data_IF_282270862306
#
_entry.id   IF_282270862306
#
_cell.length_a   1.000
_cell.length_b   1.000
_cell.length_c   1.000
_cell.angle_alpha   90.00
_cell.angle_beta   90.00
_cell.angle_gamma   90.00
#
_symmetry.space_group_name_H-M   'P 1'
#
loop_
_entity.id
_entity.type
_entity.pdbx_description
1 polymer ?
2 non-polymer ?
3 water ?
#
# COMPACT_ATOMS: atom_id res chain seq x y z
N UNK A 1 4.98 -26.98 -18.60
CA UNK A 1 3.59 -26.48 -18.38
C UNK A 1 3.58 -25.27 -17.43
N UNK A 2 4.12 -25.40 -16.22
CA UNK A 2 4.01 -24.29 -15.22
C UNK A 2 5.34 -23.61 -14.97
N UNK A 3 5.34 -22.28 -14.76
CA UNK A 3 6.60 -21.62 -14.42
C UNK A 3 7.17 -22.13 -13.11
N UNK A 4 8.51 -22.12 -13.03
CA UNK A 4 9.19 -22.47 -11.77
C UNK A 4 8.95 -21.50 -10.63
N UNK A 5 8.69 -20.24 -10.97
CA UNK A 5 8.45 -19.23 -9.97
C UNK A 5 7.44 -18.21 -10.45
N UNK A 6 6.68 -17.71 -9.47
CA UNK A 6 5.63 -16.72 -9.68
C UNK A 6 5.70 -15.70 -8.55
N UNK A 7 5.47 -14.42 -8.88
CA UNK A 7 5.35 -13.37 -7.89
C UNK A 7 4.42 -12.30 -8.43
N UNK A 8 3.16 -12.37 -8.00
CA UNK A 8 2.14 -11.45 -8.51
C UNK A 8 2.35 -10.01 -8.10
N UNK A 9 3.21 -9.76 -7.12
CA UNK A 9 3.53 -8.36 -6.80
C UNK A 9 4.20 -7.70 -7.98
N UNK A 10 4.99 -8.48 -8.74
CA UNK A 10 5.73 -7.98 -9.92
C UNK A 10 4.81 -7.53 -11.02
N UNK A 11 3.55 -7.98 -11.04
CA UNK A 11 2.56 -7.51 -12.04
C UNK A 11 1.65 -6.42 -11.50
N UNK A 12 1.96 -5.87 -10.33
CA UNK A 12 1.18 -4.79 -9.77
C UNK A 12 -0.22 -5.20 -9.32
N UNK A 13 -0.38 -6.46 -8.93
CA UNK A 13 -1.66 -7.04 -8.58
C UNK A 13 -1.92 -7.14 -7.08
N UNK A 14 -1.04 -6.62 -6.24
CA UNK A 14 -1.10 -6.82 -4.79
C UNK A 14 -0.96 -5.46 -4.11
N UNK A 15 -1.88 -5.18 -3.19
CA UNK A 15 -1.93 -3.94 -2.47
C UNK A 15 -0.95 -3.98 -1.29
N UNK A 16 -0.82 -2.86 -0.62
CA UNK A 16 0.04 -2.78 0.56
C UNK A 16 -0.37 -3.77 1.62
N UNK A 17 0.59 -4.24 2.38
CA UNK A 17 0.30 -5.11 3.54
C UNK A 17 -0.51 -4.32 4.55
N UNK A 18 -1.51 -4.98 5.13
CA UNK A 18 -2.36 -4.38 6.12
C UNK A 18 -2.01 -4.92 7.53
N UNK A 19 -2.53 -4.23 8.52
CA UNK A 19 -2.33 -4.60 9.92
C UNK A 19 -3.66 -4.87 10.62
N UNK A 20 -3.92 -6.13 10.92
CA UNK A 20 -5.20 -6.50 11.54
C UNK A 20 -5.38 -6.11 13.00
N UNK A 21 -4.27 -5.97 13.73
CA UNK A 21 -4.33 -5.67 15.15
C UNK A 21 -5.04 -6.74 15.96
N UNK A 22 -5.82 -6.32 16.96
CA UNK A 22 -6.45 -7.26 17.90
C UNK A 22 -7.76 -7.88 17.41
N UNK A 23 -8.16 -7.55 16.20
CA UNK A 23 -9.34 -8.13 15.57
C UNK A 23 -8.92 -9.30 14.70
N UNK A 24 -9.54 -10.45 14.93
CA UNK A 24 -9.24 -11.68 14.21
C UNK A 24 -9.84 -11.67 12.80
N UNK A 25 -9.37 -10.74 11.99
CA UNK A 25 -9.97 -10.47 10.66
C UNK A 25 -9.10 -10.99 9.54
N UNK A 26 -8.11 -11.84 9.82
CA UNK A 26 -7.27 -12.38 8.73
C UNK A 26 -8.05 -12.99 7.58
N UNK A 27 -9.13 -13.69 7.92
CA UNK A 27 -10.06 -14.23 6.91
C UNK A 27 -10.53 -13.13 5.92
N UNK A 28 -10.84 -11.93 6.44
CA UNK A 28 -11.37 -10.87 5.58
C UNK A 28 -10.25 -10.27 4.73
N UNK A 29 -9.07 -10.10 5.32
CA UNK A 29 -7.93 -9.57 4.54
C UNK A 29 -7.51 -10.53 3.45
N UNK A 30 -7.55 -11.81 3.76
CA UNK A 30 -7.22 -12.88 2.81
C UNK A 30 -8.19 -12.82 1.60
N UNK A 31 -9.48 -12.69 1.88
CA UNK A 31 -10.50 -12.61 0.81
C UNK A 31 -10.34 -11.35 -0.04
N UNK A 32 -10.25 -10.17 0.60
CA UNK A 32 -10.08 -8.92 -0.21
C UNK A 32 -8.79 -8.94 -1.06
N UNK A 33 -7.68 -9.47 -0.51
CA UNK A 33 -6.44 -9.58 -1.27
C UNK A 33 -6.57 -10.35 -2.57
N UNK A 34 -7.25 -11.51 -2.52
CA UNK A 34 -7.50 -12.29 -3.71
C UNK A 34 -8.37 -11.53 -4.73
N UNK A 35 -9.39 -10.84 -4.24
CA UNK A 35 -10.28 -10.07 -5.13
C UNK A 35 -9.60 -8.86 -5.72
N UNK A 36 -8.74 -8.20 -4.93
CA UNK A 36 -7.95 -7.04 -5.42
C UNK A 36 -7.14 -7.39 -6.64
N UNK A 37 -6.58 -8.60 -6.67
CA UNK A 37 -5.77 -9.00 -7.81
C UNK A 37 -6.62 -9.19 -9.06
N UNK A 38 -7.78 -9.82 -8.91
CA UNK A 38 -8.67 -10.00 -10.06
C UNK A 38 -9.18 -8.65 -10.57
N UNK A 39 -9.44 -7.73 -9.66
CA UNK A 39 -9.85 -6.39 -10.07
C UNK A 39 -8.76 -5.69 -10.92
N UNK A 40 -7.52 -5.75 -10.47
CA UNK A 40 -6.41 -5.23 -11.25
C UNK A 40 -6.30 -5.88 -12.63
N UNK A 41 -6.36 -7.20 -12.70
CA UNK A 41 -6.22 -7.88 -13.97
C UNK A 41 -7.33 -7.47 -14.93
N UNK A 42 -8.55 -7.34 -14.41
CA UNK A 42 -9.70 -6.97 -15.23
C UNK A 42 -9.75 -5.50 -15.66
N UNK A 43 -9.44 -4.58 -14.75
CA UNK A 43 -9.69 -3.15 -14.98
C UNK A 43 -8.46 -2.31 -15.15
N UNK A 44 -7.29 -2.88 -14.85
CA UNK A 44 -6.05 -2.14 -14.79
C UNK A 44 -5.84 -1.28 -13.56
N UNK A 45 -6.80 -1.24 -12.62
CA UNK A 45 -6.67 -0.38 -11.43
C UNK A 45 -6.38 -1.25 -10.19
N UNK A 46 -5.38 -0.84 -9.41
CA UNK A 46 -5.11 -1.47 -8.14
C UNK A 46 -5.78 -0.67 -7.04
N UNK A 47 -6.72 -1.30 -6.34
CA UNK A 47 -7.55 -0.63 -5.33
C UNK A 47 -7.71 -1.54 -4.14
N UNK A 48 -7.28 -1.09 -2.97
CA UNK A 48 -7.56 -1.82 -1.73
C UNK A 48 -9.06 -1.88 -1.50
N UNK A 49 -9.56 -3.08 -1.21
CA UNK A 49 -10.96 -3.33 -0.95
C UNK A 49 -11.17 -3.48 0.56
N UNK A 50 -12.42 -3.26 0.95
CA UNK A 50 -12.72 -3.04 2.36
C UNK A 50 -12.85 -4.35 3.15
N UNK A 51 -11.80 -4.72 3.90
CA UNK A 51 -11.90 -5.81 4.89
C UNK A 51 -12.98 -5.53 5.96
N UNK A 52 -13.13 -4.27 6.34
CA UNK A 52 -14.10 -3.88 7.36
C UNK A 52 -15.53 -4.16 6.92
N UNK A 53 -15.80 -3.90 5.65
CA UNK A 53 -17.10 -4.22 5.01
C UNK A 53 -17.42 -5.71 5.25
N UNK A 54 -16.44 -6.58 5.11
CA UNK A 54 -16.66 -8.03 5.35
C UNK A 54 -16.93 -8.31 6.81
N UNK A 55 -16.08 -7.76 7.70
CA UNK A 55 -16.21 -7.94 9.13
C UNK A 55 -17.61 -7.51 9.62
N UNK A 56 -18.07 -6.34 9.17
CA UNK A 56 -19.34 -5.79 9.65
C UNK A 56 -20.57 -6.38 8.97
N UNK A 57 -20.45 -6.85 7.74
CA UNK A 57 -21.61 -7.20 6.89
C UNK A 57 -21.75 -8.68 6.51
N UNK A 58 -20.64 -9.39 6.40
CA UNK A 58 -20.65 -10.82 6.06
C UNK A 58 -20.56 -11.55 7.38
N UNK A 59 -21.69 -11.61 8.05
CA UNK A 59 -21.75 -12.03 9.44
C UNK A 59 -22.53 -13.36 9.56
N UNK A 60 -23.51 -13.42 10.45
CA UNK A 60 -24.08 -14.72 10.85
C UNK A 60 -24.73 -15.50 9.71
N UNK A 61 -25.36 -14.81 8.77
CA UNK A 61 -25.92 -15.43 7.57
C UNK A 61 -24.85 -16.21 6.76
N UNK A 62 -23.60 -15.77 6.87
CA UNK A 62 -22.45 -16.33 6.16
C UNK A 62 -21.57 -17.17 7.04
N UNK A 63 -22.06 -17.52 8.24
CA UNK A 63 -21.30 -18.32 9.18
C UNK A 63 -20.05 -17.66 9.74
N UNK A 64 -19.98 -16.32 9.67
CA UNK A 64 -18.83 -15.55 10.14
C UNK A 64 -19.18 -14.77 11.41
N UNK A 65 -18.14 -14.42 12.15
CA UNK A 65 -18.31 -13.72 13.42
C UNK A 65 -17.35 -12.55 13.58
N UNK A 66 -17.16 -11.80 12.50
CA UNK A 66 -16.36 -10.58 12.52
C UNK A 66 -14.99 -10.76 13.08
N UNK A 67 -14.68 -9.98 14.13
CA UNK A 67 -13.41 -10.07 14.82
C UNK A 67 -13.15 -11.38 15.54
N UNK A 68 -14.17 -12.22 15.70
CA UNK A 68 -13.97 -13.57 16.25
C UNK A 68 -13.62 -14.61 15.21
N UNK A 69 -13.65 -14.27 13.91
CA UNK A 69 -13.22 -15.20 12.85
C UNK A 69 -14.32 -15.35 11.79
N UNK A 70 -13.95 -16.02 10.72
CA UNK A 70 -14.83 -16.17 9.55
C UNK A 70 -14.12 -16.96 8.48
N UNK A 71 -14.72 -17.00 7.29
CA UNK A 71 -14.27 -17.81 6.15
C UNK A 71 -14.26 -16.96 4.88
N UNK A 72 -13.19 -17.12 4.12
CA UNK A 72 -13.04 -16.49 2.82
C UNK A 72 -14.15 -16.90 1.83
N UNK A 73 -14.48 -18.18 1.78
CA UNK A 73 -15.55 -18.67 0.86
C UNK A 73 -16.87 -17.92 1.06
N UNK A 74 -17.31 -17.81 2.31
CA UNK A 74 -18.57 -17.13 2.58
C UNK A 74 -18.46 -15.61 2.47
N UNK A 75 -17.26 -15.07 2.70
CA UNK A 75 -17.00 -13.67 2.39
C UNK A 75 -17.24 -13.41 0.88
N UNK A 76 -16.72 -14.27 0.00
CA UNK A 76 -16.97 -14.14 -1.44
C UNK A 76 -18.47 -14.28 -1.73
N UNK A 77 -19.15 -15.22 -1.09
CA UNK A 77 -20.59 -15.36 -1.35
C UNK A 77 -21.35 -14.08 -0.94
N UNK A 78 -20.94 -13.46 0.17
CA UNK A 78 -21.52 -12.16 0.55
C UNK A 78 -21.35 -11.13 -0.55
N UNK A 79 -20.16 -11.03 -1.14
CA UNK A 79 -19.90 -10.05 -2.17
C UNK A 79 -20.79 -10.31 -3.39
N UNK A 80 -20.90 -11.57 -3.75
CA UNK A 80 -21.83 -11.99 -4.82
C UNK A 80 -23.27 -11.55 -4.50
N UNK A 81 -23.76 -11.96 -3.33
CA UNK A 81 -25.15 -11.68 -2.95
C UNK A 81 -25.44 -10.18 -2.86
N UNK A 82 -24.46 -9.43 -2.36
CA UNK A 82 -24.59 -7.99 -2.13
C UNK A 82 -24.41 -7.19 -3.40
N UNK A 83 -23.91 -7.82 -4.46
CA UNK A 83 -23.58 -7.15 -5.73
C UNK A 83 -22.54 -6.03 -5.51
N UNK A 84 -21.64 -6.25 -4.56
CA UNK A 84 -20.52 -5.37 -4.41
C UNK A 84 -19.78 -5.42 -3.11
N UNK A 85 -18.62 -4.79 -3.12
CA UNK A 85 -17.85 -4.49 -1.91
C UNK A 85 -17.29 -3.08 -2.08
N UNK A 86 -17.24 -2.34 -0.97
CA UNK A 86 -16.73 -0.98 -0.99
C UNK A 86 -15.21 -0.93 -1.04
N UNK A 87 -14.66 0.18 -1.51
CA UNK A 87 -13.22 0.48 -1.35
C UNK A 87 -12.85 0.56 0.13
N UNK A 88 -11.63 0.15 0.45
CA UNK A 88 -11.07 0.39 1.78
C UNK A 88 -11.06 1.88 2.08
N UNK A 89 -10.74 2.71 1.10
CA UNK A 89 -10.77 4.19 1.32
C UNK A 89 -12.11 4.70 1.80
N UNK A 90 -13.20 4.19 1.22
CA UNK A 90 -14.55 4.61 1.63
C UNK A 90 -15.04 3.96 2.91
N UNK A 91 -14.49 2.81 3.24
CA UNK A 91 -14.96 2.00 4.37
C UNK A 91 -13.70 1.41 5.05
N UNK A 92 -12.99 2.26 5.79
CA UNK A 92 -11.65 1.90 6.30
C UNK A 92 -11.68 0.97 7.50
N UNK A 93 -10.55 0.31 7.71
CA UNK A 93 -10.45 -0.72 8.75
C UNK A 93 -10.23 -0.13 10.13
N UNK A 94 -11.08 -0.57 11.07
CA UNK A 94 -11.03 -0.07 12.45
C UNK A 94 -10.68 -1.14 13.49
N UNK A 95 -10.43 -2.38 13.07
CA UNK A 95 -10.11 -3.44 14.03
C UNK A 95 -11.13 -3.63 15.15
N UNK A 96 -12.40 -3.49 14.80
CA UNK A 96 -13.51 -3.64 15.71
C UNK A 96 -14.75 -4.08 14.93
N UNK A 97 -15.67 -4.77 15.59
CA UNK A 97 -16.97 -5.09 15.00
C UNK A 97 -17.83 -3.84 15.02
N UNK A 98 -18.48 -3.54 13.90
CA UNK A 98 -19.33 -2.34 13.78
C UNK A 98 -20.62 -2.73 13.07
N UNK A 99 -21.60 -1.83 13.11
CA UNK A 99 -22.82 -2.00 12.32
C UNK A 99 -22.44 -2.04 10.84
N UNK A 100 -23.18 -2.81 10.03
CA UNK A 100 -22.92 -2.83 8.58
C UNK A 100 -23.19 -1.43 8.04
N UNK A 101 -22.21 -0.89 7.32
CA UNK A 101 -22.29 0.45 6.78
C UNK A 101 -21.95 0.43 5.29
N UNK A 102 -22.18 -0.72 4.64
CA UNK A 102 -22.05 -0.81 3.19
C UNK A 102 -22.85 0.28 2.49
N UNK A 103 -22.22 0.94 1.52
CA UNK A 103 -22.86 1.99 0.74
C UNK A 103 -22.49 1.72 -0.71
N UNK A 104 -23.46 1.34 -1.51
CA UNK A 104 -23.20 1.02 -2.91
C UNK A 104 -22.65 2.17 -3.72
N UNK A 105 -22.88 3.42 -3.28
CA UNK A 105 -22.26 4.59 -3.92
C UNK A 105 -20.74 4.43 -4.10
N UNK A 106 -20.11 3.77 -3.12
CA UNK A 106 -18.67 3.59 -3.08
C UNK A 106 -18.21 2.20 -3.44
N UNK A 107 -19.06 1.43 -4.07
CA UNK A 107 -18.68 0.12 -4.59
C UNK A 107 -17.43 0.19 -5.47
N UNK A 108 -16.46 -0.67 -5.18
CA UNK A 108 -15.21 -0.69 -5.91
C UNK A 108 -14.94 -2.02 -6.63
N UNK A 109 -15.68 -3.07 -6.30
CA UNK A 109 -15.58 -4.33 -7.04
C UNK A 109 -16.86 -5.13 -6.87
N UNK A 110 -17.02 -6.07 -7.78
CA UNK A 110 -18.00 -7.13 -7.66
C UNK A 110 -17.25 -8.47 -7.65
N UNK A 111 -18.01 -9.54 -7.43
CA UNK A 111 -17.52 -10.93 -7.52
C UNK A 111 -18.52 -11.71 -8.32
N UNK A 112 -18.05 -12.37 -9.37
CA UNK A 112 -18.92 -13.20 -10.23
C UNK A 112 -19.09 -14.64 -9.70
N UNK A 113 -18.01 -15.18 -9.13
CA UNK A 113 -17.95 -16.57 -8.68
C UNK A 113 -16.69 -16.76 -7.84
N UNK A 114 -16.63 -17.88 -7.14
CA UNK A 114 -15.42 -18.32 -6.49
C UNK A 114 -15.33 -19.83 -6.61
N UNK A 115 -14.14 -20.32 -6.43
CA UNK A 115 -13.78 -21.72 -6.65
C UNK A 115 -12.97 -22.21 -5.46
N UNK A 116 -13.31 -23.39 -4.92
CA UNK A 116 -12.56 -24.02 -3.85
C UNK A 116 -11.70 -25.11 -4.45
N UNK A 117 -10.45 -25.20 -4.02
CA UNK A 117 -9.53 -26.24 -4.46
C UNK A 117 -9.53 -27.44 -3.53
N UNK A 118 -9.10 -28.60 -4.03
CA UNK A 118 -9.09 -29.83 -3.23
C UNK A 118 -8.07 -29.81 -2.11
N UNK A 119 -8.43 -30.38 -0.97
CA UNK A 119 -7.60 -30.32 0.23
C UNK A 119 -6.26 -30.98 0.02
N UNK A 120 -5.19 -30.26 0.41
CA UNK A 120 -3.83 -30.81 0.43
C UNK A 120 -3.10 -30.95 -0.90
N UNK A 121 -3.72 -30.51 -1.99
CA UNK A 121 -3.12 -30.70 -3.29
C UNK A 121 -2.25 -29.49 -3.62
N UNK A 122 -0.97 -29.56 -3.29
CA UNK A 122 -0.03 -28.45 -3.56
C UNK A 122 0.26 -28.25 -5.06
N UNK A 123 0.09 -29.32 -5.82
CA UNK A 123 0.16 -29.23 -7.27
C UNK A 123 -0.97 -28.40 -7.88
N UNK A 124 -2.18 -28.60 -7.37
CA UNK A 124 -3.36 -27.89 -7.83
C UNK A 124 -3.28 -26.42 -7.38
N UNK A 125 -2.78 -26.20 -6.17
CA UNK A 125 -2.60 -24.85 -5.69
C UNK A 125 -1.58 -24.10 -6.58
N UNK A 126 -0.49 -24.78 -6.95
CA UNK A 126 0.56 -24.19 -7.78
C UNK A 126 -0.04 -23.78 -9.14
N UNK A 127 -0.84 -24.66 -9.72
CA UNK A 127 -1.47 -24.37 -10.99
C UNK A 127 -2.41 -23.16 -10.91
N UNK A 128 -3.21 -23.06 -9.84
CA UNK A 128 -4.13 -21.93 -9.66
C UNK A 128 -3.38 -20.62 -9.48
N UNK A 129 -2.31 -20.66 -8.66
CA UNK A 129 -1.47 -19.48 -8.48
C UNK A 129 -0.88 -19.03 -9.79
N UNK A 130 -0.36 -19.95 -10.59
CA UNK A 130 0.22 -19.57 -11.88
C UNK A 130 -0.81 -19.08 -12.91
N UNK A 131 -1.97 -19.74 -12.95
CA UNK A 131 -2.90 -19.57 -14.06
C UNK A 131 -4.08 -18.70 -13.74
N UNK A 132 -4.38 -18.47 -12.46
CA UNK A 132 -5.52 -17.61 -12.07
C UNK A 132 -5.11 -16.34 -11.37
N UNK A 133 -4.12 -16.41 -10.49
CA UNK A 133 -3.78 -15.29 -9.64
C UNK A 133 -3.60 -15.68 -8.18
N UNK A 134 -3.44 -14.68 -7.30
CA UNK A 134 -3.28 -14.96 -5.87
C UNK A 134 -4.45 -15.77 -5.33
N UNK A 135 -4.18 -16.70 -4.40
CA UNK A 135 -5.19 -17.61 -3.87
C UNK A 135 -5.29 -17.46 -2.38
N UNK A 136 -6.54 -17.30 -1.90
CA UNK A 136 -6.81 -17.22 -0.47
C UNK A 136 -6.64 -18.58 0.16
N UNK A 137 -5.91 -18.64 1.29
CA UNK A 137 -5.69 -19.91 1.97
C UNK A 137 -5.69 -19.67 3.46
N UNK A 138 -5.84 -20.75 4.20
CA UNK A 138 -5.54 -20.71 5.63
C UNK A 138 -4.26 -21.41 5.93
N UNK A 139 -3.68 -21.07 7.07
CA UNK A 139 -2.52 -21.74 7.63
C UNK A 139 -2.68 -21.95 9.12
N UNK A 140 -1.94 -22.91 9.62
CA UNK A 140 -1.83 -23.10 11.07
C UNK A 140 -0.81 -22.11 11.57
N UNK A 141 -1.28 -21.03 12.19
CA UNK A 141 -0.36 -19.99 12.72
C UNK A 141 -0.19 -20.02 14.24
N UNK A 142 -0.64 -21.09 14.89
CA UNK A 142 -0.62 -21.18 16.36
C UNK A 142 0.69 -21.79 16.89
N UNK A 143 1.79 -21.14 16.53
CA UNK A 143 3.15 -21.53 16.93
C UNK A 143 3.93 -20.26 17.15
N UNK A 144 4.65 -20.17 18.28
CA UNK A 144 5.44 -18.97 18.48
C UNK A 144 6.38 -18.65 17.32
N UNK A 145 6.92 -19.69 16.68
CA UNK A 145 7.81 -19.49 15.53
C UNK A 145 7.16 -18.65 14.40
N UNK A 146 5.84 -18.74 14.25
CA UNK A 146 5.17 -17.95 13.21
C UNK A 146 5.21 -16.48 13.58
N UNK A 147 4.84 -16.19 14.81
CA UNK A 147 4.83 -14.81 15.32
C UNK A 147 6.23 -14.18 15.33
N UNK A 148 7.26 -15.00 15.56
CA UNK A 148 8.63 -14.54 15.64
C UNK A 148 9.36 -14.58 14.29
N UNK A 149 8.70 -15.03 13.23
CA UNK A 149 9.37 -15.19 11.93
C UNK A 149 9.86 -13.85 11.43
N UNK A 150 11.10 -13.84 10.93
CA UNK A 150 11.71 -12.65 10.33
C UNK A 150 12.10 -12.82 8.87
N UNK A 151 12.71 -13.94 8.51
CA UNK A 151 13.16 -14.14 7.13
C UNK A 151 13.47 -15.61 6.83
N UNK A 152 13.59 -15.89 5.56
CA UNK A 152 13.89 -17.24 5.06
C UNK A 152 12.66 -18.06 4.76
N UNK A 153 12.90 -19.33 4.43
CA UNK A 153 11.82 -20.28 4.16
C UNK A 153 11.44 -20.91 5.49
N UNK A 154 10.20 -20.63 5.91
CA UNK A 154 9.69 -21.03 7.20
C UNK A 154 9.35 -22.52 7.17
N UNK A 155 9.91 -23.26 8.14
CA UNK A 155 9.58 -24.66 8.39
C UNK A 155 9.44 -24.86 9.90
N UNK A 156 8.27 -25.33 10.33
CA UNK A 156 7.96 -25.53 11.73
C UNK A 156 7.58 -27.00 11.84
N UNK A 157 8.48 -27.83 12.43
CA UNK A 157 8.19 -29.27 12.54
C UNK A 157 6.92 -29.63 13.29
N UNK A 158 6.46 -28.79 14.23
CA UNK A 158 5.21 -29.09 14.96
C UNK A 158 3.94 -28.57 14.27
N UNK A 159 4.08 -28.00 13.06
CA UNK A 159 2.88 -27.49 12.33
C UNK A 159 1.90 -28.61 12.02
N UNK A 160 0.61 -28.27 11.97
CA UNK A 160 -0.44 -29.21 11.57
C UNK A 160 -1.07 -28.73 10.27
N UNK A 161 -1.91 -29.60 9.70
CA UNK A 161 -2.67 -29.27 8.50
C UNK A 161 -4.00 -28.58 8.83
N UNK A 162 -4.29 -28.41 10.11
CA UNK A 162 -5.48 -27.67 10.57
C UNK A 162 -5.24 -26.18 10.59
N UNK A 163 -6.10 -25.40 9.97
CA UNK A 163 -5.82 -23.99 9.75
C UNK A 163 -6.65 -23.09 10.63
N UNK A 164 -6.12 -21.91 10.92
CA UNK A 164 -6.74 -20.98 11.85
C UNK A 164 -6.44 -19.50 11.59
N UNK A 165 -5.85 -19.19 10.43
CA UNK A 165 -5.35 -17.86 10.15
C UNK A 165 -5.38 -17.69 8.64
N UNK A 166 -6.04 -16.65 8.15
CA UNK A 166 -6.15 -16.41 6.71
C UNK A 166 -4.98 -15.62 6.17
N UNK A 167 -4.48 -16.05 5.03
CA UNK A 167 -3.38 -15.38 4.36
C UNK A 167 -3.62 -15.47 2.85
N UNK A 168 -2.73 -14.87 2.07
CA UNK A 168 -2.89 -14.84 0.60
C UNK A 168 -1.63 -15.35 -0.05
N UNK A 169 -1.75 -16.38 -0.89
CA UNK A 169 -0.62 -16.90 -1.64
C UNK A 169 -0.49 -16.08 -2.89
N UNK A 170 0.59 -15.30 -2.98
CA UNK A 170 0.84 -14.41 -4.14
C UNK A 170 1.91 -14.94 -5.08
N UNK A 171 2.49 -16.08 -4.74
CA UNK A 171 3.54 -16.66 -5.60
C UNK A 171 4.16 -17.91 -5.03
N UNK A 172 5.24 -18.33 -5.66
CA UNK A 172 5.99 -19.50 -5.21
C UNK A 172 7.33 -19.48 -5.91
N UNK A 173 8.28 -20.18 -5.31
CA UNK A 173 9.60 -20.32 -5.92
C UNK A 173 10.46 -21.33 -5.20
N UNK A 174 11.76 -21.16 -5.35
CA UNK A 174 12.75 -22.14 -4.88
C UNK A 174 14.01 -21.33 -4.62
N UNK A 175 14.49 -21.39 -3.38
CA UNK A 175 15.71 -20.73 -3.01
C UNK A 175 16.73 -21.85 -2.80
N UNK A 176 17.53 -22.08 -3.86
CA UNK A 176 18.63 -23.06 -3.86
C UNK A 176 18.24 -24.39 -3.24
N UNK A 177 17.16 -24.94 -3.77
CA UNK A 177 16.70 -26.28 -3.39
C UNK A 177 15.68 -26.32 -2.27
N UNK A 178 15.35 -25.18 -1.68
CA UNK A 178 14.20 -25.09 -0.77
C UNK A 178 12.99 -24.44 -1.45
N UNK A 179 11.95 -25.20 -1.72
CA UNK A 179 10.76 -24.68 -2.40
C UNK A 179 9.89 -23.94 -1.40
N UNK A 180 9.27 -22.86 -1.84
CA UNK A 180 8.39 -22.11 -0.95
C UNK A 180 7.13 -21.58 -1.64
N UNK A 181 6.17 -21.21 -0.79
CA UNK A 181 4.99 -20.42 -1.14
C UNK A 181 5.26 -19.00 -0.68
N UNK A 182 4.93 -18.03 -1.50
CA UNK A 182 5.12 -16.62 -1.15
C UNK A 182 3.79 -16.13 -0.61
N UNK A 183 3.76 -15.79 0.67
CA UNK A 183 2.49 -15.51 1.37
C UNK A 183 2.42 -14.10 1.93
N UNK A 184 1.33 -13.39 1.61
CA UNK A 184 1.05 -12.08 2.19
C UNK A 184 0.27 -12.25 3.49
N UNK A 185 0.80 -11.72 4.60
CA UNK A 185 0.10 -11.74 5.89
C UNK A 185 -0.58 -10.37 6.08
N UNK A 186 -1.32 -10.26 7.17
CA UNK A 186 -2.03 -9.02 7.58
C UNK A 186 -1.63 -8.61 8.99
N UNK A 187 -0.33 -8.71 9.29
CA UNK A 187 0.21 -8.26 10.57
C UNK A 187 1.19 -7.10 10.40
N UNK A 188 0.99 -6.31 9.34
CA UNK A 188 1.82 -5.15 9.09
C UNK A 188 3.15 -5.48 8.48
N UNK A 189 3.85 -4.40 8.16
CA UNK A 189 5.13 -4.45 7.48
C UNK A 189 6.28 -4.94 8.35
N UNK A 190 6.12 -4.88 9.67
CA UNK A 190 7.17 -5.29 10.60
C UNK A 190 7.20 -6.81 10.80
N UNK A 191 6.14 -7.50 10.39
CA UNK A 191 6.15 -8.94 10.36
C UNK A 191 6.98 -9.46 9.18
N UNK A 192 7.80 -10.48 9.44
CA UNK A 192 8.48 -11.21 8.37
C UNK A 192 9.28 -10.34 7.42
N UNK A 193 9.13 -10.63 6.12
CA UNK A 193 9.87 -9.96 5.06
C UNK A 193 8.98 -8.88 4.49
N UNK A 194 9.01 -7.70 5.15
CA UNK A 194 8.15 -6.59 4.74
C UNK A 194 6.66 -6.99 4.73
N UNK A 195 6.23 -7.82 5.70
CA UNK A 195 4.84 -8.29 5.77
C UNK A 195 4.52 -9.63 5.14
N UNK A 196 5.51 -10.24 4.48
CA UNK A 196 5.41 -11.53 3.80
C UNK A 196 6.14 -12.62 4.55
N UNK A 197 5.71 -13.84 4.30
CA UNK A 197 6.37 -15.04 4.79
C UNK A 197 6.53 -16.02 3.65
N UNK A 198 7.72 -16.57 3.51
CA UNK A 198 7.94 -17.67 2.56
C UNK A 198 7.82 -18.98 3.34
N UNK A 199 6.83 -19.79 2.99
CA UNK A 199 6.48 -21.01 3.74
C UNK A 199 6.85 -22.25 2.92
N UNK A 200 7.38 -23.28 3.59
CA UNK A 200 7.81 -24.51 2.90
C UNK A 200 6.73 -25.08 1.96
N UNK A 201 7.15 -25.42 0.74
CA UNK A 201 6.24 -25.93 -0.30
C UNK A 201 6.66 -27.34 -0.67
N UNK A 202 5.68 -28.19 -0.99
CA UNK A 202 5.90 -29.63 -1.29
C UNK A 202 6.61 -30.34 -0.15
N UNK A 203 6.25 -29.95 1.07
CA UNK A 203 6.68 -30.65 2.29
C UNK A 203 5.45 -31.18 3.03
N UNK A 204 4.56 -31.84 2.28
CA UNK A 204 3.45 -32.57 2.86
C UNK A 204 2.35 -31.66 3.41
N UNK A 205 2.05 -30.61 2.67
CA UNK A 205 1.01 -29.64 3.04
C UNK A 205 1.35 -28.97 4.36
N UNK A 206 2.56 -28.40 4.38
CA UNK A 206 3.13 -27.85 5.58
C UNK A 206 2.28 -26.68 6.11
N UNK A 207 1.89 -26.78 7.38
CA UNK A 207 1.00 -25.79 8.06
C UNK A 207 -0.38 -25.64 7.41
N UNK A 208 -0.79 -26.65 6.65
CA UNK A 208 -2.11 -26.65 6.03
C UNK A 208 -2.28 -25.60 4.95
N UNK A 209 -1.20 -25.13 4.36
CA UNK A 209 -1.29 -24.11 3.32
C UNK A 209 -2.25 -24.44 2.15
N UNK A 210 -2.27 -25.72 1.77
CA UNK A 210 -3.23 -26.20 0.74
C UNK A 210 -4.47 -26.92 1.26
N UNK A 211 -4.74 -26.84 2.57
CA UNK A 211 -5.93 -27.45 3.12
C UNK A 211 -7.23 -26.86 2.55
N UNK A 212 -7.39 -25.53 2.61
CA UNK A 212 -8.63 -24.85 2.18
C UNK A 212 -8.41 -23.61 1.28
N UNK A 213 -7.90 -23.83 0.06
CA UNK A 213 -7.64 -22.73 -0.85
C UNK A 213 -8.92 -22.31 -1.59
N UNK A 214 -9.14 -21.01 -1.81
CA UNK A 214 -10.14 -20.58 -2.75
C UNK A 214 -9.76 -19.30 -3.49
N UNK A 215 -10.40 -19.01 -4.61
CA UNK A 215 -10.15 -17.78 -5.33
C UNK A 215 -11.41 -17.28 -6.01
N UNK A 216 -11.56 -15.93 -6.06
CA UNK A 216 -12.74 -15.37 -6.71
C UNK A 216 -12.41 -15.03 -8.16
N UNK A 217 -13.44 -14.76 -8.97
CA UNK A 217 -13.25 -14.20 -10.31
C UNK A 217 -14.21 -13.06 -10.54
N UNK A 218 -13.79 -12.15 -11.41
CA UNK A 218 -14.64 -11.05 -11.86
C UNK A 218 -14.66 -11.20 -13.36
N UNK A 219 -15.81 -11.58 -13.90
CA UNK A 219 -15.93 -11.88 -15.32
C UNK A 219 -16.37 -10.67 -16.15
N UNK A 220 -15.97 -10.65 -17.42
CA UNK A 220 -16.47 -9.65 -18.33
C UNK A 220 -17.99 -9.79 -18.39
N UNK A 221 -18.71 -8.71 -18.16
CA UNK A 221 -20.16 -8.73 -18.14
C UNK A 221 -20.72 -9.11 -16.79
N UNK B 1 -10.55 33.29 -7.80
CA UNK B 1 -9.42 32.80 -8.65
C UNK B 1 -9.12 31.32 -8.35
N UNK B 2 -8.85 30.95 -7.09
CA UNK B 2 -8.51 29.57 -6.72
C UNK B 2 -9.65 28.87 -5.96
N UNK B 3 -9.79 27.54 -6.12
CA UNK B 3 -10.81 26.85 -5.32
C UNK B 3 -10.53 26.95 -3.84
N UNK B 4 -11.60 27.00 -3.03
CA UNK B 4 -11.44 27.03 -1.58
C UNK B 4 -10.89 25.73 -1.01
N UNK B 5 -11.15 24.63 -1.70
CA UNK B 5 -10.64 23.33 -1.29
C UNK B 5 -10.26 22.48 -2.47
N UNK B 6 -9.24 21.65 -2.26
CA UNK B 6 -8.67 20.74 -3.25
C UNK B 6 -8.37 19.40 -2.59
N UNK B 7 -8.61 18.31 -3.31
CA UNK B 7 -8.21 16.99 -2.88
C UNK B 7 -7.97 16.11 -4.09
N UNK B 8 -6.69 15.93 -4.42
CA UNK B 8 -6.31 15.17 -5.61
C UNK B 8 -6.66 13.69 -5.55
N UNK B 9 -6.99 13.17 -4.37
CA UNK B 9 -7.47 11.79 -4.28
C UNK B 9 -8.77 11.66 -5.08
N UNK B 10 -9.59 12.71 -5.12
CA UNK B 10 -10.84 12.74 -5.91
C UNK B 10 -10.65 12.53 -7.42
N UNK B 11 -9.46 12.81 -7.92
CA UNK B 11 -9.13 12.57 -9.35
C UNK B 11 -8.34 11.29 -9.58
N UNK B 12 -8.22 10.45 -8.55
CA UNK B 12 -7.49 9.20 -8.69
C UNK B 12 -6.02 9.35 -9.00
N UNK B 13 -5.42 10.42 -8.46
CA UNK B 13 -4.04 10.79 -8.72
C UNK B 13 -3.09 10.39 -7.59
N UNK B 14 -3.57 9.65 -6.58
CA UNK B 14 -2.74 9.42 -5.38
C UNK B 14 -2.78 7.93 -5.07
N UNK B 15 -1.60 7.32 -4.94
CA UNK B 15 -1.49 5.90 -4.66
C UNK B 15 -1.72 5.65 -3.18
N UNK B 16 -1.75 4.36 -2.84
CA UNK B 16 -1.95 3.96 -1.45
C UNK B 16 -0.83 4.50 -0.57
N UNK B 17 -1.16 4.80 0.68
CA UNK B 17 -0.12 5.22 1.62
C UNK B 17 0.87 4.07 1.82
N UNK B 18 2.15 4.43 1.91
CA UNK B 18 3.22 3.47 2.12
C UNK B 18 3.74 3.51 3.55
N UNK B 19 4.59 2.56 3.90
CA UNK B 19 5.14 2.44 5.25
C UNK B 19 6.66 2.40 5.17
N UNK B 20 7.31 3.50 5.57
CA UNK B 20 8.78 3.56 5.44
C UNK B 20 9.58 2.73 6.43
N UNK B 21 9.00 2.42 7.59
CA UNK B 21 9.70 1.66 8.62
C UNK B 21 10.88 2.42 9.17
N UNK B 22 11.92 1.68 9.50
CA UNK B 22 13.11 2.25 10.19
C UNK B 22 14.12 2.92 9.23
N UNK B 23 13.81 2.96 7.94
CA UNK B 23 14.64 3.62 6.93
C UNK B 23 14.10 5.04 6.75
N UNK B 24 14.99 6.01 6.88
CA UNK B 24 14.64 7.43 6.76
C UNK B 24 14.44 7.83 5.29
N UNK B 25 13.45 7.23 4.64
CA UNK B 25 13.25 7.37 3.19
C UNK B 25 12.07 8.27 2.87
N UNK B 26 11.56 9.03 3.85
CA UNK B 26 10.40 9.91 3.57
C UNK B 26 10.62 10.84 2.37
N UNK B 27 11.84 11.34 2.24
CA UNK B 27 12.23 12.14 1.06
C UNK B 27 11.92 11.40 -0.26
N UNK B 28 12.18 10.09 -0.32
CA UNK B 28 11.96 9.32 -1.55
C UNK B 28 10.47 9.10 -1.76
N UNK B 29 9.72 8.80 -0.69
CA UNK B 29 8.27 8.62 -0.82
C UNK B 29 7.57 9.90 -1.25
N UNK B 30 8.04 11.01 -0.71
CA UNK B 30 7.51 12.33 -1.04
C UNK B 30 7.71 12.61 -2.55
N UNK B 31 8.91 12.34 -3.04
CA UNK B 31 9.21 12.56 -4.48
C UNK B 31 8.40 11.63 -5.38
N UNK B 32 8.39 10.32 -5.11
CA UNK B 32 7.59 9.41 -5.98
C UNK B 32 6.08 9.75 -5.96
N UNK B 33 5.53 10.12 -4.80
CA UNK B 33 4.12 10.55 -4.73
C UNK B 33 3.75 11.69 -5.66
N UNK B 34 4.60 12.72 -5.71
CA UNK B 34 4.36 13.83 -6.63
C UNK B 34 4.44 13.39 -8.09
N UNK B 35 5.41 12.54 -8.41
CA UNK B 35 5.56 12.07 -9.79
C UNK B 35 4.45 11.11 -10.19
N UNK B 36 3.96 10.28 -9.25
CA UNK B 36 2.82 9.38 -9.51
C UNK B 36 1.60 10.14 -9.98
N UNK B 37 1.37 11.32 -9.42
CA UNK B 37 0.22 12.13 -9.82
C UNK B 37 0.37 12.66 -11.23
N UNK B 38 1.55 13.13 -11.57
CA UNK B 38 1.79 13.63 -12.93
C UNK B 38 1.68 12.49 -13.95
N UNK B 39 2.14 11.31 -13.58
CA UNK B 39 2.02 10.15 -14.46
C UNK B 39 0.54 9.81 -14.72
N UNK B 40 -0.27 9.79 -13.68
CA UNK B 40 -1.70 9.62 -13.86
C UNK B 40 -2.34 10.66 -14.76
N UNK B 41 -2.03 11.93 -14.51
CA UNK B 41 -2.62 12.99 -15.33
C UNK B 41 -2.26 12.84 -16.79
N UNK B 42 -1.00 12.50 -17.05
CA UNK B 42 -0.48 12.38 -18.40
C UNK B 42 -0.93 11.12 -19.14
N UNK B 43 -0.95 9.96 -18.47
CA UNK B 43 -1.15 8.68 -19.15
C UNK B 43 -2.45 7.99 -18.84
N UNK B 44 -3.18 8.49 -17.85
CA UNK B 44 -4.34 7.83 -17.32
C UNK B 44 -4.11 6.65 -16.38
N UNK B 45 -2.85 6.26 -16.14
CA UNK B 45 -2.55 5.09 -15.30
C UNK B 45 -2.00 5.51 -13.94
N UNK B 46 -2.56 4.97 -12.87
CA UNK B 46 -2.04 5.20 -11.52
C UNK B 46 -1.14 4.02 -11.16
N UNK B 47 0.13 4.31 -10.92
CA UNK B 47 1.16 3.29 -10.71
C UNK B 47 2.07 3.74 -9.60
N UNK B 48 2.20 2.96 -8.55
CA UNK B 48 3.20 3.24 -7.52
C UNK B 48 4.62 3.12 -8.11
N UNK B 49 5.41 4.15 -7.85
CA UNK B 49 6.78 4.24 -8.37
C UNK B 49 7.75 3.88 -7.25
N UNK B 50 8.95 3.51 -7.67
CA UNK B 50 9.88 2.85 -6.76
C UNK B 50 10.66 3.83 -5.89
N UNK B 51 10.23 3.97 -4.62
CA UNK B 51 11.03 4.72 -3.61
C UNK B 51 12.41 4.07 -3.41
N UNK B 52 12.46 2.73 -3.48
CA UNK B 52 13.73 2.01 -3.31
C UNK B 52 14.75 2.38 -4.40
N UNK B 53 14.29 2.51 -5.63
CA UNK B 53 15.11 2.98 -6.78
C UNK B 53 15.80 4.31 -6.38
N UNK B 54 15.08 5.22 -5.72
CA UNK B 54 15.69 6.48 -5.30
C UNK B 54 16.70 6.28 -4.20
N UNK B 55 16.31 5.51 -3.17
CA UNK B 55 17.22 5.20 -2.06
C UNK B 55 18.55 4.61 -2.55
N UNK B 56 18.47 3.62 -3.46
CA UNK B 56 19.67 2.89 -3.91
C UNK B 56 20.47 3.64 -4.99
N UNK B 57 19.82 4.48 -5.79
CA UNK B 57 20.47 5.06 -7.00
C UNK B 57 20.68 6.58 -6.99
N UNK B 58 19.83 7.32 -6.29
CA UNK B 58 19.99 8.79 -6.19
C UNK B 58 20.74 9.03 -4.90
N UNK B 59 22.04 8.83 -4.97
CA UNK B 59 22.85 8.75 -3.76
C UNK B 59 23.81 9.95 -3.68
N UNK B 60 25.09 9.70 -3.43
CA UNK B 60 26.01 10.79 -3.05
C UNK B 60 26.18 11.88 -4.12
N UNK B 61 26.14 11.51 -5.39
CA UNK B 61 26.16 12.45 -6.49
C UNK B 61 25.00 13.47 -6.42
N UNK B 62 23.88 13.06 -5.80
CA UNK B 62 22.68 13.88 -5.63
C UNK B 62 22.53 14.43 -4.21
N UNK B 63 23.61 14.36 -3.44
CA UNK B 63 23.58 14.84 -2.05
C UNK B 63 22.71 14.06 -1.10
N UNK B 64 22.35 12.82 -1.47
CA UNK B 64 21.46 11.96 -0.66
C UNK B 64 22.23 10.82 -0.04
N UNK B 65 21.65 10.25 1.01
CA UNK B 65 22.29 9.20 1.78
C UNK B 65 21.31 8.07 2.13
N UNK B 66 20.46 7.72 1.17
CA UNK B 66 19.58 6.57 1.30
C UNK B 66 18.72 6.61 2.54
N UNK B 67 18.81 5.56 3.34
CA UNK B 67 18.09 5.48 4.61
C UNK B 67 18.52 6.51 5.67
N UNK B 68 19.62 7.21 5.45
CA UNK B 68 20.00 8.30 6.36
C UNK B 68 19.39 9.63 5.97
N UNK B 69 18.73 9.75 4.80
CA UNK B 69 18.04 10.97 4.41
C UNK B 69 18.46 11.41 3.01
N UNK B 70 17.76 12.40 2.51
CA UNK B 70 17.96 12.89 1.15
C UNK B 70 16.98 14.02 0.88
N UNK B 71 16.91 14.43 -0.40
CA UNK B 71 16.13 15.58 -0.85
C UNK B 71 15.29 15.20 -2.07
N UNK B 72 14.07 15.67 -2.05
CA UNK B 72 13.15 15.44 -3.17
C UNK B 72 13.65 16.12 -4.46
N UNK B 73 14.17 17.33 -4.34
CA UNK B 73 14.70 18.06 -5.51
C UNK B 73 15.76 17.23 -6.26
N UNK B 74 16.74 16.71 -5.55
CA UNK B 74 17.78 15.95 -6.19
C UNK B 74 17.31 14.54 -6.61
N UNK B 75 16.31 13.98 -5.91
CA UNK B 75 15.67 12.79 -6.38
C UNK B 75 15.05 13.01 -7.77
N UNK B 76 14.34 14.14 -7.96
CA UNK B 76 13.80 14.49 -9.28
C UNK B 76 14.93 14.66 -10.30
N UNK B 77 16.00 15.32 -9.93
CA UNK B 77 17.14 15.48 -10.84
C UNK B 77 17.71 14.12 -11.26
N UNK B 78 17.78 13.17 -10.33
CA UNK B 78 18.21 11.81 -10.69
C UNK B 78 17.29 11.20 -11.76
N UNK B 79 15.98 11.33 -11.59
CA UNK B 79 15.04 10.75 -12.53
C UNK B 79 15.19 11.39 -13.90
N UNK B 80 15.35 12.70 -13.91
CA UNK B 80 15.67 13.44 -15.16
C UNK B 80 16.91 12.90 -15.81
N UNK B 81 18.01 12.88 -15.06
CA UNK B 81 19.32 12.44 -15.60
C UNK B 81 19.28 11.01 -16.11
N UNK B 82 18.61 10.15 -15.37
CA UNK B 82 18.54 8.72 -15.65
C UNK B 82 17.56 8.38 -16.77
N UNK B 83 16.70 9.33 -17.12
CA UNK B 83 15.61 9.15 -18.10
C UNK B 83 14.66 8.04 -17.68
N UNK B 84 14.46 7.90 -16.37
CA UNK B 84 13.43 7.05 -15.87
C UNK B 84 13.52 6.67 -14.42
N UNK B 85 12.40 6.11 -13.94
CA UNK B 85 12.33 5.44 -12.65
C UNK B 85 11.49 4.18 -12.82
N UNK B 86 11.87 3.13 -12.10
CA UNK B 86 11.15 1.85 -12.18
C UNK B 86 9.85 1.87 -11.38
N UNK B 87 8.94 0.99 -11.74
CA UNK B 87 7.74 0.73 -10.88
C UNK B 87 8.16 0.16 -9.53
N UNK B 88 7.37 0.47 -8.50
CA UNK B 88 7.53 -0.20 -7.22
C UNK B 88 7.36 -1.74 -7.39
N UNK B 89 6.43 -2.16 -8.23
CA UNK B 89 6.25 -3.60 -8.48
C UNK B 89 7.52 -4.30 -8.97
N UNK B 90 8.26 -3.65 -9.85
CA UNK B 90 9.53 -4.20 -10.36
C UNK B 90 10.71 -4.05 -9.41
N UNK B 91 10.64 -3.06 -8.54
CA UNK B 91 11.77 -2.64 -7.69
C UNK B 91 11.18 -2.27 -6.31
N UNK B 92 10.80 -3.32 -5.54
CA UNK B 92 10.04 -3.11 -4.32
C UNK B 92 10.84 -2.59 -3.13
N UNK B 93 10.13 -2.01 -2.18
CA UNK B 93 10.73 -1.33 -1.04
C UNK B 93 11.09 -2.32 0.06
N UNK B 94 12.34 -2.26 0.49
CA UNK B 94 12.89 -3.14 1.52
C UNK B 94 13.33 -2.42 2.78
N UNK B 95 13.16 -1.10 2.88
CA UNK B 95 13.58 -0.35 4.07
C UNK B 95 15.05 -0.59 4.48
N UNK B 96 15.92 -0.69 3.48
CA UNK B 96 17.35 -0.88 3.64
C UNK B 96 18.08 -0.27 2.44
N UNK B 97 19.34 0.13 2.65
CA UNK B 97 20.20 0.57 1.55
C UNK B 97 20.66 -0.64 0.76
N UNK B 98 20.58 -0.57 -0.56
CA UNK B 98 21.02 -1.67 -1.44
C UNK B 98 21.83 -1.10 -2.59
N UNK B 99 22.53 -1.97 -3.32
CA UNK B 99 23.17 -1.59 -4.58
C UNK B 99 22.11 -1.12 -5.58
N UNK B 100 22.47 -0.16 -6.44
CA UNK B 100 21.54 0.34 -7.47
C UNK B 100 21.21 -0.79 -8.42
N UNK B 101 19.92 -1.04 -8.61
CA UNK B 101 19.45 -2.13 -9.46
C UNK B 101 18.42 -1.60 -10.47
N UNK B 102 18.53 -0.32 -10.82
CA UNK B 102 17.70 0.23 -11.87
C UNK B 102 17.82 -0.58 -13.16
N UNK B 103 16.68 -0.85 -13.80
CA UNK B 103 16.63 -1.56 -15.06
C UNK B 103 15.62 -0.86 -15.96
N UNK B 104 16.07 -0.27 -17.06
CA UNK B 104 15.19 0.47 -17.94
C UNK B 104 14.06 -0.37 -18.53
N UNK B 105 14.26 -1.69 -18.62
CA UNK B 105 13.19 -2.61 -19.02
C UNK B 105 11.89 -2.39 -18.25
N UNK B 106 12.01 -2.04 -16.97
CA UNK B 106 10.87 -1.86 -16.07
C UNK B 106 10.53 -0.42 -15.77
N UNK B 107 11.07 0.50 -16.58
CA UNK B 107 10.75 1.92 -16.42
C UNK B 107 9.25 2.15 -16.45
N UNK B 108 8.76 2.90 -15.47
CA UNK B 108 7.34 3.19 -15.37
C UNK B 108 7.00 4.68 -15.46
N UNK B 109 7.98 5.55 -15.28
CA UNK B 109 7.76 6.98 -15.50
C UNK B 109 9.08 7.67 -15.87
N UNK B 110 8.95 8.85 -16.47
CA UNK B 110 10.06 9.76 -16.68
C UNK B 110 9.76 11.05 -15.91
N UNK B 111 10.76 11.94 -15.87
CA UNK B 111 10.61 13.28 -15.29
C UNK B 111 11.31 14.22 -16.26
N UNK B 112 10.61 15.26 -16.72
CA UNK B 112 11.21 16.22 -17.67
C UNK B 112 11.88 17.39 -16.95
N UNK B 113 11.27 17.82 -15.83
CA UNK B 113 11.71 18.99 -15.09
C UNK B 113 11.09 18.98 -13.72
N UNK B 114 11.62 19.81 -12.83
CA UNK B 114 10.96 20.10 -11.57
C UNK B 114 11.14 21.57 -11.26
N UNK B 115 10.27 22.03 -10.38
CA UNK B 115 10.19 23.45 -10.01
C UNK B 115 10.20 23.56 -8.49
N UNK B 116 11.03 24.45 -7.95
CA UNK B 116 11.03 24.74 -6.52
C UNK B 116 10.24 26.02 -6.30
N UNK B 117 9.40 26.02 -5.27
CA UNK B 117 8.63 27.18 -4.89
C UNK B 117 9.39 28.01 -3.84
N UNK B 118 9.11 29.31 -3.76
CA UNK B 118 9.76 30.20 -2.81
C UNK B 118 9.48 29.86 -1.36
N UNK B 119 10.49 29.98 -0.51
CA UNK B 119 10.39 29.58 0.88
C UNK B 119 9.29 30.36 1.61
N UNK B 120 8.45 29.63 2.34
CA UNK B 120 7.43 30.22 3.21
C UNK B 120 6.18 30.80 2.57
N UNK B 121 6.05 30.72 1.25
CA UNK B 121 4.93 31.36 0.57
C UNK B 121 3.78 30.39 0.44
N UNK B 122 2.88 30.43 1.43
CA UNK B 122 1.71 29.54 1.44
C UNK B 122 0.68 29.86 0.36
N UNK B 123 0.68 31.11 -0.08
CA UNK B 123 -0.13 31.50 -1.25
C UNK B 123 0.32 30.85 -2.55
N UNK B 124 1.63 30.79 -2.74
CA UNK B 124 2.22 30.21 -3.92
C UNK B 124 2.04 28.68 -3.87
N UNK B 125 2.18 28.11 -2.69
CA UNK B 125 1.97 26.67 -2.52
C UNK B 125 0.51 26.31 -2.86
N UNK B 126 -0.44 27.16 -2.41
CA UNK B 126 -1.86 26.92 -2.66
C UNK B 126 -2.14 26.91 -4.15
N UNK B 127 -1.56 27.87 -4.85
CA UNK B 127 -1.75 27.99 -6.27
C UNK B 127 -1.20 26.76 -7.01
N UNK B 128 -0.02 26.32 -6.62
CA UNK B 128 0.62 25.13 -7.22
C UNK B 128 -0.21 23.88 -6.98
N UNK B 129 -0.67 23.69 -5.76
CA UNK B 129 -1.53 22.56 -5.45
C UNK B 129 -2.78 22.59 -6.32
N UNK B 130 -3.43 23.73 -6.44
CA UNK B 130 -4.63 23.79 -7.29
C UNK B 130 -4.36 23.60 -8.79
N UNK B 131 -3.28 24.20 -9.27
CA UNK B 131 -3.05 24.32 -10.71
C UNK B 131 -2.10 23.34 -11.29
N UNK B 132 -1.22 22.75 -10.47
CA UNK B 132 -0.20 21.81 -10.98
C UNK B 132 -0.39 20.37 -10.51
N UNK B 133 -0.86 20.20 -9.28
CA UNK B 133 -0.98 18.87 -8.70
C UNK B 133 -0.39 18.77 -7.31
N UNK B 134 -0.31 17.55 -6.78
CA UNK B 134 0.34 17.34 -5.47
C UNK B 134 1.78 17.86 -5.47
N UNK B 135 2.19 18.43 -4.34
CA UNK B 135 3.47 19.11 -4.22
C UNK B 135 4.26 18.45 -3.09
N UNK B 136 5.49 18.05 -3.40
CA UNK B 136 6.41 17.50 -2.41
C UNK B 136 6.88 18.60 -1.47
N UNK B 137 6.82 18.34 -0.15
CA UNK B 137 7.24 19.31 0.83
C UNK B 137 7.93 18.60 1.99
N UNK B 138 8.67 19.37 2.79
CA UNK B 138 9.16 18.87 4.05
C UNK B 138 8.43 19.50 5.19
N UNK B 139 8.41 18.82 6.33
CA UNK B 139 7.84 19.35 7.55
C UNK B 139 8.75 19.05 8.74
N UNK B 140 8.57 19.84 9.78
CA UNK B 140 9.21 19.54 11.06
C UNK B 140 8.36 18.52 11.76
N UNK B 141 8.79 17.26 11.75
CA UNK B 141 8.03 16.18 12.38
C UNK B 141 8.62 15.68 13.71
N UNK B 142 9.56 16.43 14.28
CA UNK B 142 10.28 16.03 15.50
C UNK B 142 9.55 16.49 16.78
N UNK B 143 8.27 16.12 16.90
CA UNK B 143 7.46 16.44 18.07
C UNK B 143 6.59 15.22 18.35
N UNK B 144 6.53 14.80 19.62
CA UNK B 144 5.65 13.68 19.93
C UNK B 144 4.22 13.87 19.42
N UNK B 145 3.72 15.12 19.46
CA UNK B 145 2.38 15.40 18.94
C UNK B 145 2.16 14.95 17.49
N UNK B 146 3.20 14.94 16.68
CA UNK B 146 3.08 14.48 15.29
C UNK B 146 2.78 12.98 15.26
N UNK B 147 3.56 12.24 16.03
CA UNK B 147 3.40 10.78 16.12
C UNK B 147 2.10 10.36 16.76
N UNK B 148 1.58 11.18 17.67
CA UNK B 148 0.33 10.90 18.38
C UNK B 148 -0.89 11.47 17.68
N UNK B 149 -0.71 12.18 16.57
CA UNK B 149 -1.84 12.80 15.88
C UNK B 149 -2.80 11.72 15.39
N UNK B 150 -4.09 11.94 15.60
CA UNK B 150 -5.14 11.02 15.13
C UNK B 150 -6.12 11.66 14.18
N UNK B 151 -6.55 12.90 14.46
CA UNK B 151 -7.54 13.56 13.63
C UNK B 151 -7.62 15.05 13.87
N UNK B 152 -8.28 15.72 12.92
CA UNK B 152 -8.48 17.16 12.97
C UNK B 152 -7.32 17.96 12.36
N UNK B 153 -7.29 19.27 12.64
CA UNK B 153 -6.21 20.13 12.10
C UNK B 153 -5.09 20.18 13.11
N UNK B 154 -3.93 19.66 12.73
CA UNK B 154 -2.73 19.67 13.55
C UNK B 154 -2.14 21.06 13.72
N UNK B 155 -1.98 21.48 14.98
CA UNK B 155 -1.27 22.72 15.32
C UNK B 155 -0.38 22.44 16.53
N UNK B 156 0.91 22.65 16.36
CA UNK B 156 1.92 22.37 17.37
C UNK B 156 2.64 23.69 17.58
N UNK B 157 2.36 24.38 18.70
CA UNK B 157 3.03 25.67 18.95
C UNK B 157 4.56 25.65 18.98
N UNK B 158 5.18 24.52 19.33
CA UNK B 158 6.64 24.42 19.34
C UNK B 158 7.28 24.03 17.99
N UNK B 159 6.45 23.92 16.95
CA UNK B 159 6.98 23.59 15.62
C UNK B 159 7.92 24.68 15.09
N UNK B 160 8.91 24.29 14.29
CA UNK B 160 9.81 25.26 13.62
C UNK B 160 9.62 25.22 12.12
N UNK B 161 10.25 26.15 11.41
CA UNK B 161 10.21 26.18 9.94
C UNK B 161 11.31 25.32 9.32
N UNK B 162 12.15 24.72 10.18
CA UNK B 162 13.20 23.79 9.74
C UNK B 162 12.61 22.38 9.57
N UNK B 163 12.86 21.78 8.43
CA UNK B 163 12.16 20.55 8.07
C UNK B 163 13.10 19.35 8.14
N UNK B 164 12.52 18.18 8.39
CA UNK B 164 13.27 16.97 8.59
C UNK B 164 12.54 15.69 8.15
N UNK B 165 11.43 15.83 7.43
CA UNK B 165 10.58 14.69 7.11
C UNK B 165 9.85 15.04 5.81
N UNK B 166 9.93 14.20 4.80
CA UNK B 166 9.29 14.44 3.52
C UNK B 166 7.86 13.93 3.51
N UNK B 167 6.96 14.72 2.94
CA UNK B 167 5.56 14.36 2.84
C UNK B 167 5.02 14.92 1.54
N UNK B 168 3.76 14.67 1.21
CA UNK B 168 3.18 15.10 -0.07
C UNK B 168 1.90 15.87 0.22
N UNK B 169 1.81 17.10 -0.27
CA UNK B 169 0.60 17.88 -0.13
C UNK B 169 -0.30 17.52 -1.30
N UNK B 170 -1.43 16.88 -0.97
CA UNK B 170 -2.41 16.42 -1.99
C UNK B 170 -3.65 17.28 -2.04
N UNK B 171 -3.72 18.29 -1.18
CA UNK B 171 -4.89 19.19 -1.16
C UNK B 171 -4.83 20.21 -0.06
N UNK B 172 -5.95 20.90 0.13
CA UNK B 172 -6.10 21.89 1.19
C UNK B 172 -7.58 22.15 1.37
N UNK B 173 -7.90 22.66 2.54
CA UNK B 173 -9.30 23.02 2.81
C UNK B 173 -9.43 23.74 4.14
N UNK B 174 -10.61 23.61 4.75
CA UNK B 174 -10.85 24.10 6.08
C UNK B 174 -11.75 23.13 6.84
N UNK B 175 -11.45 22.98 8.10
CA UNK B 175 -12.19 22.09 9.00
C UNK B 175 -12.42 22.82 10.30
N UNK B 176 -13.67 22.89 10.76
CA UNK B 176 -14.02 23.49 12.07
C UNK B 176 -13.38 24.86 12.25
N UNK B 177 -13.40 25.67 11.17
CA UNK B 177 -12.88 27.02 11.13
C UNK B 177 -11.38 27.18 10.96
N UNK B 178 -10.66 26.06 10.79
CA UNK B 178 -9.20 26.07 10.73
C UNK B 178 -8.83 25.63 9.32
N UNK B 179 -8.05 26.46 8.63
CA UNK B 179 -7.50 26.09 7.33
C UNK B 179 -6.41 25.06 7.46
N UNK B 180 -6.36 24.12 6.50
CA UNK B 180 -5.35 23.10 6.55
C UNK B 180 -4.76 22.76 5.18
N UNK B 181 -3.63 22.08 5.26
CA UNK B 181 -2.99 21.39 4.12
C UNK B 181 -3.28 19.91 4.31
N UNK B 182 -3.67 19.23 3.24
CA UNK B 182 -3.97 17.81 3.29
C UNK B 182 -2.69 17.08 2.90
N UNK B 183 -2.13 16.36 3.86
CA UNK B 183 -0.81 15.79 3.73
C UNK B 183 -0.78 14.28 3.77
N UNK B 184 -0.20 13.68 2.73
CA UNK B 184 0.04 12.21 2.69
C UNK B 184 1.39 11.91 3.34
N UNK B 185 1.37 11.04 4.35
CA UNK B 185 2.59 10.60 5.03
C UNK B 185 2.97 9.23 4.48
N UNK B 186 4.06 8.67 4.95
CA UNK B 186 4.56 7.34 4.60
C UNK B 186 4.82 6.51 5.88
N UNK B 187 3.82 6.53 6.75
CA UNK B 187 3.82 5.68 7.97
C UNK B 187 2.61 4.76 8.01
N UNK B 188 2.13 4.32 6.85
CA UNK B 188 1.04 3.34 6.73
C UNK B 188 -0.35 3.88 7.09
N UNK B 189 -1.33 3.00 7.19
CA UNK B 189 -2.73 3.45 7.42
C UNK B 189 -3.02 3.81 8.88
N UNK B 190 -2.21 3.33 9.83
CA UNK B 190 -2.52 3.55 11.26
C UNK B 190 -2.07 4.91 11.77
N UNK B 191 -1.26 5.60 11.00
CA UNK B 191 -0.92 6.98 11.31
C UNK B 191 -2.08 7.92 10.96
N UNK B 192 -2.38 8.87 11.84
CA UNK B 192 -3.31 9.96 11.51
C UNK B 192 -4.68 9.50 11.04
N UNK B 193 -5.16 10.12 9.96
CA UNK B 193 -6.44 9.83 9.35
C UNK B 193 -6.20 8.93 8.15
N UNK B 194 -6.14 7.63 8.43
CA UNK B 194 -5.85 6.67 7.36
C UNK B 194 -4.54 6.97 6.59
N UNK B 195 -3.52 7.38 7.34
CA UNK B 195 -2.23 7.76 6.75
C UNK B 195 -1.98 9.20 6.39
N UNK B 196 -3.00 10.05 6.55
CA UNK B 196 -2.98 11.46 6.27
C UNK B 196 -2.98 12.30 7.53
N UNK B 197 -2.46 13.50 7.40
CA UNK B 197 -2.51 14.51 8.46
C UNK B 197 -2.94 15.83 7.84
N UNK B 198 -3.89 16.49 8.50
CA UNK B 198 -4.31 17.82 8.10
C UNK B 198 -3.53 18.80 8.96
N UNK B 199 -2.65 19.59 8.34
CA UNK B 199 -1.71 20.47 9.04
C UNK B 199 -2.11 21.92 8.86
N UNK B 200 -1.96 22.71 9.91
CA UNK B 200 -2.39 24.12 9.86
C UNK B 200 -1.84 24.89 8.66
N UNK B 201 -2.71 25.63 7.99
CA UNK B 201 -2.39 26.44 6.81
C UNK B 201 -2.63 27.91 7.11
N UNK B 202 -1.81 28.76 6.51
CA UNK B 202 -1.82 30.23 6.75
C UNK B 202 -1.64 30.58 8.21
N UNK B 203 -0.83 29.79 8.91
CA UNK B 203 -0.39 30.09 10.28
C UNK B 203 1.13 30.29 10.31
N UNK B 204 1.62 31.11 9.40
CA UNK B 204 3.02 31.56 9.43
C UNK B 204 4.01 30.45 9.08
N UNK B 205 3.66 29.67 8.07
CA UNK B 205 4.49 28.55 7.61
C UNK B 205 4.73 27.54 8.72
N UNK B 206 3.60 27.07 9.24
CA UNK B 206 3.56 26.19 10.40
C UNK B 206 4.27 24.88 10.10
N UNK B 207 5.25 24.52 10.96
CA UNK B 207 6.10 23.32 10.78
C UNK B 207 6.89 23.28 9.47
N UNK B 208 7.11 24.45 8.88
CA UNK B 208 7.88 24.55 7.65
C UNK B 208 7.25 23.92 6.44
N UNK B 209 5.94 23.74 6.46
CA UNK B 209 5.25 23.10 5.34
C UNK B 209 5.56 23.72 3.95
N UNK B 210 5.67 25.05 3.93
CA UNK B 210 6.04 25.79 2.70
C UNK B 210 7.51 26.22 2.59
N UNK B 211 8.37 25.68 3.45
CA UNK B 211 9.77 26.02 3.38
C UNK B 211 10.45 25.54 2.09
N UNK B 212 10.26 24.26 1.75
CA UNK B 212 10.93 23.66 0.57
C UNK B 212 9.97 22.82 -0.32
N UNK B 213 8.98 23.46 -0.96
CA UNK B 213 8.07 22.79 -1.84
C UNK B 213 8.68 22.58 -3.22
N UNK B 214 8.47 21.41 -3.84
CA UNK B 214 8.80 21.24 -5.25
C UNK B 214 7.81 20.32 -5.94
N UNK B 215 7.74 20.41 -7.26
CA UNK B 215 6.89 19.49 -8.00
C UNK B 215 7.53 19.17 -9.36
N UNK B 216 7.35 17.91 -9.82
CA UNK B 216 7.93 17.51 -11.08
C UNK B 216 6.90 17.65 -12.20
N UNK B 217 7.36 17.61 -13.45
CA UNK B 217 6.43 17.52 -14.59
C UNK B 217 6.90 16.50 -15.59
N UNK B 218 5.96 15.94 -16.33
CA UNK B 218 6.26 15.00 -17.42
C UNK B 218 5.70 15.61 -18.68
N UNK B 219 6.60 16.03 -19.57
CA UNK B 219 6.19 16.80 -20.76
C UNK B 219 6.15 15.91 -22.01
N UNK B 220 5.25 16.25 -22.92
CA UNK B 220 5.15 15.54 -24.16
C UNK B 220 6.49 15.61 -24.89
N UNK B 221 6.97 14.45 -25.33
CA UNK B 221 8.23 14.36 -26.05
C UNK B 221 9.38 14.15 -25.07
X LIG C 1 -18.48 -24.57 5.15
X LIG C 1 -16.35 -24.97 6.55
X LIG C 1 -15.34 -24.87 5.45
X LIG C 1 -14.14 -25.78 5.66
X LIG C 1 -11.73 -23.79 7.25
X LIG C 1 -11.78 -24.81 8.20
X LIG C 1 -12.69 -25.70 7.73
X LIG C 1 -17.50 -22.73 6.41
X LIG C 1 -13.08 -26.97 8.40
X LIG C 1 -12.40 -27.06 9.75
X LIG C 1 -11.05 -25.02 9.47
X LIG C 1 -10.92 -22.57 7.24
X LIG C 1 -18.84 -22.09 6.65
X LIG C 1 -10.24 -22.22 6.08
X LIG C 1 -9.47 -21.08 6.02
X LIG C 1 -9.37 -20.27 7.13
X LIG C 1 -10.04 -20.58 8.32
X LIG C 1 -10.82 -21.74 8.37
X LIG C 1 -9.92 -19.75 9.48
X LIG C 1 -9.92 -19.05 10.43
X LIG C 1 -9.94 -18.17 11.55
X LIG C 1 -19.28 -23.37 4.63
X LIG C 1 -10.44 -18.60 12.78
X LIG C 1 -10.46 -17.74 13.88
X LIG C 1 -9.97 -16.45 13.72
X LIG C 1 -9.48 -16.01 12.50
X LIG C 1 -9.47 -16.87 11.43
X LIG C 1 -10.99 -18.20 15.22
X LIG C 1 -13.33 -18.79 15.78
X LIG C 1 -14.52 -18.72 14.81
X LIG C 1 -15.82 -18.90 15.29
X LIG C 1 -16.90 -18.85 14.43
X LIG C 1 -16.71 -18.62 13.08
X LIG C 1 -15.43 -18.45 12.59
X LIG C 1 -14.34 -18.51 13.45
X LIG C 1 -9.87 -26.66 12.07
X LIG C 1 -13.15 -25.21 6.56
X LIG C 1 -17.65 -24.18 6.34
X LIG C 1 -12.56 -24.02 6.23
X LIG C 1 -11.05 -26.49 9.64
X LIG C 1 -12.08 -19.17 15.10
X LIG C 1 -19.86 -22.58 5.73
X LIG C 1 -8.63 -26.78 9.81
X LIG C 1 -10.11 -28.63 10.43
X LIG C 1 -9.84 -27.23 10.43
X LIG C 1 -8.37 -18.82 7.04
X LIG D 1 21.20 21.92 -2.27
X LIG D 1 19.86 22.09 -0.19
X LIG D 1 18.40 22.22 -0.10
X LIG D 1 17.92 23.08 1.03
X LIG D 1 16.00 20.84 2.94
X LIG D 1 16.73 21.40 3.99
X LIG D 1 17.54 22.32 3.42
X LIG D 1 20.91 19.97 -0.87
X LIG D 1 18.52 23.21 4.14
X LIG D 1 18.57 22.76 5.60
X LIG D 1 16.70 21.16 5.43
X LIG D 1 14.98 19.78 3.01
X LIG D 1 21.26 19.05 -2.00
X LIG D 1 13.76 19.90 2.36
X LIG D 1 12.81 18.89 2.46
X LIG D 1 13.08 17.75 3.20
X LIG D 1 14.30 17.60 3.89
X LIG D 1 15.25 18.61 3.77
X LIG D 1 14.58 16.43 4.66
X LIG D 1 14.89 15.45 5.27
X LIG D 1 15.27 14.23 5.93
X LIG D 1 21.96 20.95 -3.12
X LIG D 1 16.38 14.21 6.77
X LIG D 1 16.75 13.03 7.43
X LIG D 1 15.99 11.88 7.21
X LIG D 1 14.88 11.91 6.38
X LIG D 1 14.52 13.08 5.74
X LIG D 1 17.95 12.99 8.33
X LIG D 1 20.27 13.20 7.56
X LIG D 1 20.80 13.45 6.14
X LIG D 1 22.11 13.12 5.81
X LIG D 1 22.59 13.35 4.52
X LIG D 1 21.77 13.90 3.55
X LIG D 1 20.48 14.24 3.88
X LIG D 1 19.98 14.02 5.16
X LIG D 1 17.22 22.08 8.72
X LIG D 1 17.31 22.30 2.08
X LIG D 1 20.26 21.19 -1.37
X LIG D 1 16.33 21.37 1.76
X LIG D 1 17.21 22.39 6.05
X LIG D 1 18.99 13.86 7.81
X LIG D 1 21.31 19.72 -3.24
X LIG D 1 15.21 22.88 7.33
X LIG D 1 17.17 24.35 7.50
X LIG D 1 16.63 23.03 7.40
X LIG D 1 11.88 16.50 3.32
#
# INVERSE_FOLDING_TARGET
ILPDSVDWREKGCVTEVKYQGSCGASWAFSAVGALEAQLKLKTGKLVSLSAQNLVDCSTEKYGNKGCNGGFMTTAFQYIIDNKGIDSDASYPYKAMDQKCQYDSKYRAATCSKYTELPYGREDVLKEAVANKGPVSVGVDARHPSFFLYRSGVYYEPSCTQNVNHGVLVVGYGDLNGKEYWLVKNSWGHNFGEEGYIRMARNKGNHCGIASFPSYPEILQGGG
ILPDSVDWREKGCVTEVKYQGSCGASWAFSAVGALEAQLKLKTGKLVSLSAQNLVDCSTEKYGNKGCNGGFMTTAFQYIIDNKGIDSDASYPYKAMDQKCQYDSKYRAATCSKYTELPYGREDVLKEAVANKGPVSVGVDARHPSFFLYRSGVYYEPSCTQNVNHGVLVVGYGDLNGKEYWLVKNSWGHNFGEEGYIRMARNKGNHCGIASFPSYPEILQGGG
BFV C1 C13 C15 C17 C22 C23 C24 C3 C30 C31 C33 C39 C4 C41 C42 C43 C44 C45 C54 C56 C58 C6 C60 C61 C62 C63 C64 C71 C75 C77 C79 C80 C81 C82 C83 C94 N19 N2 N21 N32 N73 O5 O92 O96 S90 CL52
BFV C1 C13 C15 C17 C22 C23 C24 C3 C30 C31 C33 C39 C4 C41 C42 C43 C44 C45 C54 C56 C58 C6 C60 C61 C62 C63 C64 C71 C75 C77 C79 C80 C81 C82 C83 C94 N19 N2 N21 N32 N73 O5 O92 O96 S90 CL52
#
